data_IF_058470439448
#
_entry.id   IF_058470439448
#
_cell.length_a   1.000
_cell.length_b   1.000
_cell.length_c   1.000
_cell.angle_alpha   90.00
_cell.angle_beta   90.00
_cell.angle_gamma   90.00
#
_symmetry.space_group_name_H-M   'P 1'
#
loop_
_entity.id
_entity.type
_entity.pdbx_description
1 polymer ?
#
# COMPACT_ATOMS: atom_id res chain seq x y z
N UNK A 1 7.77 2.65 15.06
CA UNK A 1 8.35 1.61 14.46
C UNK A 1 7.73 1.68 13.34
N UNK A 2 8.93 1.19 12.25
CA UNK A 2 8.30 1.10 10.53
C UNK A 2 8.61 -0.19 10.03
N UNK A 3 7.38 -0.74 9.69
CA UNK A 3 7.33 -1.90 8.82
C UNK A 3 7.38 -1.87 7.17
N UNK A 4 7.58 -2.93 6.46
CA UNK A 4 7.88 -3.18 5.16
C UNK A 4 6.75 -3.92 4.51
N UNK A 5 5.98 -3.62 3.54
CA UNK A 5 5.02 -4.70 3.08
C UNK A 5 4.79 -4.40 1.54
N UNK A 6 4.51 -5.85 1.05
CA UNK A 6 4.23 -5.82 -0.39
C UNK A 6 3.04 -6.35 -1.00
N UNK A 7 2.06 -5.75 -1.55
CA UNK A 7 0.94 -6.05 -2.19
C UNK A 7 1.16 -6.25 -3.60
N UNK A 8 0.10 -7.68 -4.40
CA UNK A 8 -0.06 -7.81 -5.49
C UNK A 8 -0.89 -7.78 -5.71
N UNK A 9 -1.73 -7.35 -6.62
CA UNK A 9 -2.85 -6.50 -7.08
C UNK A 9 -3.29 -7.76 -8.14
N UNK A 10 -2.91 -8.17 -9.16
CA UNK A 10 -2.87 -9.13 -10.27
C UNK A 10 -1.85 -9.21 -11.04
N UNK A 11 -0.91 -10.26 -11.53
CA UNK A 11 0.01 -9.76 -12.56
C UNK A 11 0.76 -8.55 -13.24
N UNK A 12 -0.15 -7.39 -12.77
CA UNK A 12 0.02 -6.22 -13.74
C UNK A 12 0.55 -4.88 -12.60
N UNK A 13 -0.07 -5.38 -11.83
CA UNK A 13 0.29 -3.96 -10.55
C UNK A 13 0.37 -4.38 -9.39
N UNK A 14 1.47 -3.76 -8.42
CA UNK A 14 2.16 -3.78 -7.23
C UNK A 14 2.55 -2.49 -6.73
N UNK A 15 2.29 -2.61 -5.33
CA UNK A 15 2.42 -1.67 -4.62
C UNK A 15 3.47 -1.54 -3.41
N UNK A 16 4.49 -0.90 -2.95
CA UNK A 16 5.49 -1.08 -2.10
C UNK A 16 5.76 0.04 -1.61
N UNK A 17 5.43 0.09 0.18
CA UNK A 17 5.67 1.20 1.11
C UNK A 17 6.31 0.95 2.64
N UNK A 18 6.23 2.33 3.23
CA UNK A 18 6.26 2.59 4.51
C UNK A 18 4.98 2.59 5.57
N UNK A 19 4.42 2.09 6.38
CA UNK A 19 4.07 2.60 7.47
C UNK A 19 4.43 3.50 8.71
N UNK A 20 3.83 4.74 9.10
CA UNK A 20 3.76 5.15 10.10
C UNK A 20 2.81 5.24 11.18
N UNK A 21 2.57 5.28 11.95
CA UNK A 21 1.99 5.19 13.23
C UNK A 21 1.49 6.89 13.23
N UNK A 22 -0.05 7.03 13.15
CA UNK A 22 -0.05 8.02 13.24
C UNK A 22 -1.22 8.43 14.74
N UNK A 23 -1.19 7.39 15.49
CA UNK A 23 -2.00 7.59 16.56
C UNK A 23 -3.75 7.07 16.29
N UNK A 24 -4.18 6.71 17.44
CA UNK A 24 -5.73 6.46 16.93
C UNK A 24 -6.27 5.17 16.31
N UNK A 25 -5.16 4.26 16.11
CA UNK A 25 -5.20 3.20 15.70
C UNK A 25 -5.26 3.45 13.80
N UNK A 26 -4.90 4.59 13.38
CA UNK A 26 -4.14 4.45 12.19
C UNK A 26 -3.45 4.50 11.75
N UNK A 27 -2.72 3.66 10.80
CA UNK A 27 -1.36 3.94 9.96
C UNK A 27 -1.63 4.50 8.56
N UNK A 28 -0.83 5.59 9.06
CA UNK A 28 -0.12 6.20 7.87
C UNK A 28 0.48 5.29 6.70
N UNK A 29 0.13 5.61 4.71
CA UNK A 29 0.95 4.84 4.02
C UNK A 29 1.34 6.11 3.16
N UNK A 30 2.83 5.93 2.78
CA UNK A 30 3.74 6.03 1.86
C UNK A 30 4.56 5.17 1.01
N UNK A 31 4.47 5.33 -0.19
CA UNK A 31 4.93 3.56 -1.01
C UNK A 31 4.84 4.37 -2.46
N UNK A 32 5.18 3.71 -3.41
CA UNK A 32 5.07 3.69 -4.77
C UNK A 32 4.35 2.51 -5.52
N UNK A 33 3.65 2.91 -6.86
CA UNK A 33 3.02 1.94 -7.61
C UNK A 33 4.11 1.13 -8.45
N UNK A 34 4.20 0.04 -8.34
CA UNK A 34 5.22 -0.78 -9.74
C UNK A 34 4.03 -1.51 -10.72
N UNK A 35 4.68 -1.62 -12.15
CA UNK A 35 3.74 -1.88 -12.91
C UNK A 35 4.36 -3.57 -13.43
N UNK A 36 4.05 -4.45 -13.91
CA UNK A 36 4.57 -5.80 -14.71
C UNK A 36 5.46 -6.43 -13.57
N UNK A 37 6.85 -6.63 -14.13
CA UNK A 37 7.84 -6.95 -13.64
C UNK A 37 8.78 -5.92 -13.75
N UNK A 38 8.27 -4.39 -13.50
CA UNK A 38 9.44 -3.41 -12.71
C UNK A 38 9.87 -3.94 -11.70
N UNK A 39 11.14 -3.69 -11.28
CA UNK A 39 11.53 -3.75 -9.67
C UNK A 39 10.87 -3.06 -8.97
N UNK A 40 10.74 -2.99 -7.16
CA UNK A 40 9.80 -2.15 -6.80
C UNK A 40 10.80 -0.84 -6.69
N UNK A 41 9.77 -0.19 -6.68
CA UNK A 41 10.00 1.78 -5.91
C UNK A 41 10.30 2.33 -4.97
N UNK A 42 10.84 3.08 -4.47
CA UNK A 42 10.40 3.57 -3.48
C UNK A 42 10.12 5.09 -3.03
N UNK A 43 9.29 5.22 -2.62
CA UNK A 43 8.47 6.58 -2.60
C UNK A 43 9.77 7.77 -2.46
N UNK A 44 9.22 8.78 -3.34
CA UNK A 44 10.05 10.04 -3.63
C UNK A 44 11.13 9.81 -4.89
N UNK A 45 11.18 8.09 -5.52
CA UNK A 45 11.53 8.32 -6.69
C UNK A 45 10.96 8.84 -8.04
N UNK A 46 10.08 8.78 -7.91
CA UNK A 46 9.41 8.92 -9.40
C UNK A 46 7.68 9.70 -8.60
N UNK A 47 7.78 10.68 -8.51
CA UNK A 47 6.30 11.46 -8.24
C UNK A 47 5.25 11.06 -8.58
N UNK A 48 5.25 10.72 -10.44
CA UNK A 48 3.55 10.07 -10.58
C UNK A 48 3.46 8.79 -10.83
N UNK A 49 4.37 8.37 -9.54
CA UNK A 49 4.34 6.92 -8.86
C UNK A 49 4.14 6.75 -7.59
N UNK A 50 4.24 8.01 -6.92
CA UNK A 50 4.27 8.11 -5.36
C UNK A 50 2.69 7.87 -4.88
N UNK A 51 2.56 7.37 -4.10
CA UNK A 51 1.04 6.39 -3.27
C UNK A 51 1.26 7.36 -2.13
N UNK A 52 -0.05 8.08 -1.45
CA UNK A 52 -0.03 8.19 0.05
C UNK A 52 -1.34 7.59 0.79
N UNK A 53 -1.49 7.05 1.65
CA UNK A 53 -2.89 6.65 1.82
C UNK A 53 -3.23 6.00 3.50
N UNK A 54 -4.06 5.54 4.04
CA UNK A 54 -4.14 5.01 5.01
C UNK A 54 -4.47 3.45 5.01
N UNK A 55 -3.82 2.64 6.03
CA UNK A 55 -3.98 1.89 6.45
C UNK A 55 -5.48 1.56 7.66
N UNK A 56 -6.77 0.90 7.70
CA UNK A 56 -7.79 0.78 8.57
C UNK A 56 -7.76 -0.65 8.64
N UNK A 57 -8.00 -1.12 9.87
CA UNK A 57 -8.16 -2.15 10.56
C UNK A 57 -9.80 -2.34 9.57
N UNK A 58 -9.73 -3.81 9.36
CA UNK A 58 -10.96 -4.23 9.71
C UNK A 58 -11.65 -5.58 10.11
N UNK A 59 -10.39 -5.92 10.68
CA UNK A 59 -10.90 -6.83 12.12
C UNK A 59 -9.00 -7.53 12.47
N UNK A 60 -9.32 -8.41 13.15
CA UNK A 60 -7.82 -8.53 13.61
C UNK A 60 -6.91 -9.20 12.56
N UNK A 61 -7.23 -9.55 11.59
CA UNK A 61 -6.41 -10.33 10.66
C UNK A 61 -6.44 -9.56 9.21
N UNK A 62 -7.34 -8.96 8.73
CA UNK A 62 -7.92 -8.02 7.51
C UNK A 62 -7.60 -6.32 8.30
N UNK A 63 -6.79 -6.00 7.09
CA UNK A 63 -6.44 -4.59 7.05
C UNK A 63 -6.91 -4.06 5.60
N UNK A 64 -7.25 -2.70 5.50
CA UNK A 64 -7.23 -2.11 4.34
C UNK A 64 -6.76 -1.17 3.97
N UNK A 65 -6.08 -1.00 2.70
CA UNK A 65 -5.30 0.17 2.57
C UNK A 65 -6.20 1.13 1.44
N UNK A 66 -6.51 2.50 2.08
CA UNK A 66 -7.34 3.57 1.35
C UNK A 66 -6.45 4.27 0.55
N UNK A 67 -6.04 4.59 -0.49
CA UNK A 67 -5.57 5.52 -1.77
C UNK A 67 -6.13 6.57 -1.66
N UNK A 68 -6.47 7.89 -1.22
CA UNK A 68 -7.29 8.80 -1.05
C UNK A 68 -6.75 9.84 -2.94
N UNK A 69 -6.10 9.33 -3.20
CA UNK A 69 -5.24 10.00 -4.55
C UNK A 69 -4.38 9.85 -5.12
N UNK A 70 -4.62 8.29 -6.14
CA UNK A 70 -3.98 7.95 -6.87
C UNK A 70 -3.44 9.05 -7.99
N UNK A 71 -2.51 8.31 -9.07
CA UNK A 71 -2.24 9.45 -9.91
C UNK A 71 -3.35 9.75 -11.06
N UNK A 72 -2.74 10.92 -11.30
CA UNK A 72 -3.88 11.69 -11.98
C UNK A 72 -4.04 11.03 -13.60
N UNK A 73 -5.19 10.12 -13.62
CA UNK A 73 -4.94 8.73 -14.72
C UNK A 73 -6.44 8.25 -14.86
N UNK A 74 -6.48 7.17 -13.58
CA UNK A 74 -7.81 6.28 -14.12
C UNK A 74 -8.38 5.62 -12.58
N UNK A 75 -8.05 5.98 -10.82
CA UNK A 75 -8.83 5.59 -9.87
C UNK A 75 -8.93 6.52 -8.81
N UNK A 76 -10.41 6.91 -8.55
CA UNK A 76 -11.13 7.74 -7.15
C UNK A 76 -11.13 7.61 -5.92
N UNK A 77 -10.55 5.64 -6.10
CA UNK A 77 -10.30 5.05 -4.80
C UNK A 77 -9.88 3.80 -4.97
N UNK A 78 -8.28 3.98 -5.02
CA UNK A 78 -7.94 2.45 -4.67
C UNK A 78 -7.79 1.91 -3.59
N UNK A 79 -8.87 0.49 -3.54
CA UNK A 79 -9.22 -0.51 -2.11
C UNK A 79 -8.68 -1.63 -1.85
N UNK A 80 -7.63 -1.93 -1.26
CA UNK A 80 -7.17 -2.96 -1.08
C UNK A 80 -7.23 -3.90 0.42
N UNK A 81 -7.99 -4.81 0.51
CA UNK A 81 -7.71 -5.92 1.43
C UNK A 81 -6.31 -6.77 1.57
N UNK A 82 -5.72 -6.32 2.57
CA UNK A 82 -4.89 -7.25 3.20
C UNK A 82 -4.82 -8.11 4.14
N UNK A 83 -4.54 -9.27 3.94
CA UNK A 83 -4.89 -10.89 4.49
C UNK A 83 -3.35 -11.00 5.45
N UNK A 84 -3.38 -11.28 6.56
CA UNK A 84 -1.76 -11.61 7.28
C UNK A 84 -1.80 -13.07 6.68
N UNK A 85 -0.80 -13.53 5.69
CA UNK A 85 0.13 -14.29 5.46
C UNK A 85 0.25 -15.23 6.54
N UNK A 86 -0.13 -16.29 7.21
CA UNK A 86 0.04 -17.09 8.32
C UNK A 86 1.27 -17.97 7.44
N UNK A 87 2.25 -18.32 7.80
CA UNK A 87 3.41 -18.91 7.08
C UNK A 87 2.92 -20.17 8.19
N UNK A 88 2.86 -21.26 6.65
CA UNK A 88 2.75 -22.52 7.76
C UNK A 88 4.17 -22.97 8.06
N UNK A 89 3.97 -23.47 9.75
CA UNK A 89 5.60 -23.52 10.34
C UNK A 89 6.15 -24.69 9.45
#
# INVERSE_FOLDING_TARGET
TAASYTTRWDTTQRTSGTLYDLGEARLGYAGAETSGDEPPRRHGEDAARDQAGYLVPLSDERLRLELPASPPGEARLDMLELRRARNPG
#
